data_IF_620864186083
#
_entry.id   IF_620864186083
#
_cell.length_a   1.000
_cell.length_b   1.000
_cell.length_c   1.000
_cell.angle_alpha   90.00
_cell.angle_beta   90.00
_cell.angle_gamma   90.00
#
_symmetry.space_group_name_H-M   'P 1'
#
loop_
_entity.id
_entity.type
_entity.pdbx_description
1 polymer ?
#
# COMPACT_ATOMS: atom_id res chain seq x y z
N UNK A 1 7.73 15.96 -24.63
CA UNK A 1 7.00 14.61 -24.07
C UNK A 1 7.33 15.04 -22.86
N UNK A 2 5.83 15.06 -21.73
CA UNK A 2 5.81 14.51 -20.56
C UNK A 2 6.18 13.36 -20.18
N UNK A 3 7.21 13.48 -19.62
CA UNK A 3 7.64 11.82 -18.16
C UNK A 3 6.56 10.96 -18.19
N UNK A 4 6.48 10.16 -18.23
CA UNK A 4 4.98 9.18 -17.53
C UNK A 4 4.82 9.59 -15.68
N UNK A 5 4.31 9.36 -15.37
CA UNK A 5 3.87 9.57 -13.89
C UNK A 5 4.24 8.50 -12.71
N UNK A 6 5.29 8.53 -12.23
CA UNK A 6 5.52 6.90 -11.46
C UNK A 6 4.47 7.22 -10.21
N UNK A 7 4.05 6.18 -9.92
CA UNK A 7 3.16 5.52 -8.86
C UNK A 7 4.00 4.65 -7.95
N UNK A 8 3.69 4.74 -7.00
CA UNK A 8 4.57 3.82 -5.63
C UNK A 8 2.99 3.20 -5.20
N UNK A 9 2.46 1.96 -5.30
CA UNK A 9 1.51 1.22 -4.46
C UNK A 9 2.18 0.50 -3.44
N UNK A 10 1.78 0.68 -2.68
CA UNK A 10 2.22 -0.04 -1.03
C UNK A 10 0.92 -0.83 -0.42
N UNK A 11 1.39 -2.07 -0.51
CA UNK A 11 0.88 -3.50 -0.20
C UNK A 11 1.46 -3.81 0.92
N UNK A 12 0.21 -4.13 1.86
CA UNK A 12 0.85 -4.85 3.27
C UNK A 12 1.32 -6.62 2.76
N UNK A 13 1.12 -7.44 2.14
CA UNK A 13 1.11 -8.19 1.25
C UNK A 13 0.24 -8.26 0.03
N UNK A 14 0.81 -9.87 -0.91
CA UNK A 14 0.52 -10.17 -1.71
C UNK A 14 -1.02 -11.40 -1.47
N UNK A 15 -0.99 -11.84 -0.27
CA UNK A 15 -1.96 -12.89 -0.11
C UNK A 15 -3.08 -12.20 0.84
N UNK A 16 -4.41 -12.82 0.35
CA UNK A 16 -5.68 -12.58 0.66
C UNK A 16 -6.50 -11.48 0.43
N UNK A 17 -7.37 -11.34 0.01
CA UNK A 17 -8.75 -9.93 -0.03
C UNK A 17 -8.84 -9.68 -1.43
N UNK A 18 -10.31 -10.04 -2.12
CA UNK A 18 -10.61 -9.17 -3.52
C UNK A 18 -10.23 -7.88 -3.42
N UNK A 19 -9.97 -6.93 -2.65
CA UNK A 19 -9.56 -5.80 -3.01
C UNK A 19 -7.88 -5.66 -3.67
N UNK A 20 -7.18 -6.78 -3.11
CA UNK A 20 -5.97 -6.73 -3.85
C UNK A 20 -5.65 -7.93 -5.30
N UNK A 21 -7.02 -8.36 -5.83
CA UNK A 21 -6.58 -8.89 -6.73
C UNK A 21 -7.29 -7.67 -8.26
N UNK A 22 -8.44 -7.20 -7.31
CA UNK A 22 -8.83 -6.05 -8.01
C UNK A 22 -7.33 -4.69 -8.73
N UNK A 23 -6.71 -4.18 -7.55
CA UNK A 23 -6.13 -3.29 -7.69
C UNK A 23 -4.70 -3.71 -8.54
N UNK A 24 -4.52 -5.03 -8.43
CA UNK A 24 -3.01 -5.70 -9.65
C UNK A 24 -3.39 -5.70 -10.69
N UNK A 25 -4.63 -6.10 -10.43
CA UNK A 25 -5.27 -6.09 -12.03
C UNK A 25 -5.00 -4.75 -13.00
N UNK A 26 -5.77 -3.46 -12.01
CA UNK A 26 -5.82 -2.43 -12.69
C UNK A 26 -4.18 -1.77 -12.66
N UNK A 27 -3.54 -2.07 -11.89
CA UNK A 27 -1.75 -1.56 -12.21
C UNK A 27 -1.19 -2.51 -13.25
N UNK A 28 -1.21 -3.76 -13.31
CA UNK A 28 -0.76 -3.87 -14.53
C UNK A 28 -1.16 -3.19 -15.87
N UNK A 29 -2.77 -3.44 -16.16
CA UNK A 29 -3.71 -2.69 -17.28
C UNK A 29 -2.76 -1.31 -17.04
N UNK A 30 -2.60 -0.49 -16.56
CA UNK A 30 -2.39 0.67 -16.39
C UNK A 30 -1.06 1.12 -17.27
N UNK A 31 -0.02 -0.24 -16.20
CA UNK A 31 1.50 -0.11 -16.33
C UNK A 31 1.21 -0.26 -18.38
N UNK A 32 0.96 -0.91 -18.88
CA UNK A 32 1.07 -1.09 -20.25
C UNK A 32 0.46 -0.10 -21.16
N UNK A 33 -0.03 0.69 -21.04
CA UNK A 33 -0.51 2.02 -21.37
C UNK A 33 0.45 3.30 -21.81
N UNK A 34 1.74 3.01 -20.83
CA UNK A 34 2.96 3.82 -21.33
C UNK A 34 3.01 4.88 -20.60
N UNK A 35 1.52 5.33 -20.22
CA UNK A 35 1.51 6.97 -19.29
C UNK A 35 1.78 6.97 -17.68
N UNK A 36 2.01 6.47 -17.11
CA UNK A 36 1.91 5.65 -16.05
C UNK A 36 3.21 4.89 -15.87
N UNK A 37 4.40 4.95 -15.02
CA UNK A 37 5.37 4.24 -14.60
C UNK A 37 4.99 3.50 -12.88
N UNK A 38 4.52 2.06 -12.84
CA UNK A 38 3.93 1.85 -11.70
C UNK A 38 5.42 0.47 -10.70
N UNK A 39 5.12 0.79 -9.57
CA UNK A 39 6.19 0.30 -8.49
C UNK A 39 5.75 -0.28 -7.52
N UNK A 40 5.42 -1.83 -6.82
CA UNK A 40 4.81 -1.60 -5.40
C UNK A 40 5.85 -2.13 -4.82
N UNK A 41 5.90 -1.64 -3.26
CA UNK A 41 6.35 -1.91 -2.77
C UNK A 41 5.32 -2.79 -1.34
N UNK A 42 5.50 -3.85 -0.91
CA UNK A 42 5.34 -5.04 -0.23
C UNK A 42 5.74 -4.96 1.23
N UNK A 43 4.94 -4.87 2.03
CA UNK A 43 5.63 -4.83 3.41
C UNK A 43 5.86 -6.37 4.00
N UNK A 44 5.19 -7.54 3.26
CA UNK A 44 5.78 -8.48 3.62
C UNK A 44 6.48 -9.40 2.09
N UNK A 45 7.15 -10.46 2.42
CA UNK A 45 7.61 -11.35 0.85
C UNK A 45 7.00 -12.82 1.16
N UNK A 46 6.50 -12.69 2.45
CA UNK A 46 5.70 -14.45 2.66
C UNK A 46 4.56 -14.12 3.34
N UNK A 47 3.95 -15.74 3.46
CA UNK A 47 2.72 -15.52 4.53
C UNK A 47 2.54 -16.84 4.80
N UNK A 48 2.13 -17.57 6.31
CA UNK A 48 1.82 -18.56 6.58
C UNK A 48 0.77 -19.06 6.24
N UNK A 49 -0.08 -20.31 6.02
CA UNK A 49 -1.17 -20.54 6.66
C UNK A 49 -0.69 -21.76 6.77
N UNK A 50 -1.76 -22.23 7.48
CA UNK A 50 -1.61 -23.27 8.60
C UNK A 50 0.23 -23.98 8.63
N UNK A 51 0.33 -24.82 7.89
CA UNK A 51 1.39 -26.02 8.22
C UNK A 51 2.28 -25.29 7.16
N UNK A 52 1.90 -24.28 5.51
CA UNK A 52 2.44 -23.96 4.74
C UNK A 52 3.36 -22.27 4.48
N UNK A 53 4.32 -21.96 4.30
CA UNK A 53 4.86 -20.55 3.90
C UNK A 53 4.50 -20.42 1.91
N UNK A 54 3.84 -19.35 1.93
CA UNK A 54 3.49 -19.24 0.34
C UNK A 54 4.48 -17.00 0.48
N UNK A 55 5.04 -17.98 -0.22
CA UNK A 55 6.21 -17.04 -0.77
C UNK A 55 5.61 -15.55 -1.83
N UNK A 56 5.93 -14.03 -1.81
CA UNK A 56 5.34 -13.47 -3.14
C UNK A 56 5.39 -13.68 -4.46
N UNK A 57 7.01 -14.42 -4.62
CA UNK A 57 7.22 -14.75 -5.75
C UNK A 57 6.41 -16.11 -6.92
N UNK A 58 5.16 -16.70 -5.80
CA UNK A 58 4.86 -17.55 -6.29
C UNK A 58 3.33 -17.17 -6.44
N UNK A 59 3.06 -16.25 -5.78
CA UNK A 59 1.58 -15.60 -6.14
C UNK A 59 1.25 -15.33 -7.34
N UNK A 60 0.20 -15.71 -8.06
CA UNK A 60 -0.37 -14.87 -9.73
C UNK A 60 -0.31 -13.47 -9.74
N UNK A 61 -0.70 -12.78 -8.91
CA UNK A 61 -0.74 -11.25 -9.07
C UNK A 61 0.69 -10.47 -8.93
N UNK A 62 1.76 -11.10 -8.59
CA UNK A 62 2.77 -11.11 -8.43
C UNK A 62 3.49 -11.19 -9.85
N UNK A 63 3.23 -12.78 -10.40
CA UNK A 63 3.97 -12.84 -11.32
C UNK A 63 3.05 -11.77 -12.49
N UNK A 64 1.89 -11.91 -12.08
CA UNK A 64 1.10 -10.78 -13.37
C UNK A 64 1.68 -9.28 -13.51
N UNK A 65 1.80 -8.63 -12.49
CA UNK A 65 2.59 -7.83 -12.51
C UNK A 65 4.01 -7.27 -12.93
N UNK A 66 4.54 -8.66 -12.38
CA UNK A 66 6.26 -8.87 -13.13
C UNK A 66 6.09 -8.61 -14.94
N UNK A 67 4.81 -9.48 -15.29
CA UNK A 67 4.73 -9.90 -16.60
C UNK A 67 4.04 -7.88 -17.64
N UNK A 68 3.80 -7.22 -16.71
CA UNK A 68 3.09 -6.52 -16.85
C UNK A 68 4.32 -4.93 -17.07
N UNK A 69 5.48 -5.35 -16.71
CA UNK A 69 6.53 -4.86 -16.15
C UNK A 69 6.95 -4.00 -15.40
N UNK A 70 6.08 -4.04 -14.21
CA UNK A 70 5.90 -2.88 -12.63
C UNK A 70 7.23 -3.88 -11.84
N UNK A 71 7.60 -2.63 -11.40
CA UNK A 71 9.14 -3.02 -10.60
C UNK A 71 8.22 -3.58 -8.85
N UNK A 72 9.01 -4.86 -8.40
CA UNK A 72 8.26 -5.24 -7.00
C UNK A 72 9.34 -5.11 -6.09
N UNK A 73 9.38 -4.41 -4.90
CA UNK A 73 10.57 -4.39 -3.57
C UNK A 73 9.39 -5.00 -2.24
N UNK A 74 9.75 -5.94 -2.03
CA UNK A 74 9.38 -6.54 -0.74
C UNK A 74 10.38 -6.33 0.71
N UNK A 75 9.68 -6.03 1.74
CA UNK A 75 10.53 -6.60 2.71
C UNK A 75 10.45 -7.82 3.13
N UNK A 76 11.88 -8.56 4.01
CA UNK A 76 11.89 -9.37 4.15
C UNK A 76 10.98 -10.05 5.31
N UNK A 77 9.86 -10.29 5.49
CA UNK A 77 8.45 -10.09 6.42
C UNK A 77 7.59 -11.26 6.24
N UNK A 78 7.55 -12.17 6.94
CA UNK A 78 5.97 -12.80 7.07
C UNK A 78 5.18 -12.48 7.69
N UNK A 79 4.01 -12.40 6.81
CA UNK A 79 2.83 -11.82 7.17
C UNK A 79 1.87 -12.76 8.55
N UNK A 80 1.90 -11.72 9.48
CA UNK A 80 1.44 -11.96 10.68
C UNK A 80 -0.44 -11.78 10.64
N UNK A 81 -1.08 -11.88 11.72
CA UNK A 81 -2.29 -11.83 11.92
C UNK A 81 -2.87 -10.68 11.98
N UNK A 82 -1.74 -9.64 12.57
CA UNK A 82 -2.09 -8.19 12.75
C UNK A 82 -1.57 -7.45 11.83
N UNK A 83 -2.07 -6.22 11.52
CA UNK A 83 -1.25 -4.95 10.67
C UNK A 83 0.57 -4.99 11.29
N UNK A 84 1.38 -4.59 10.26
CA UNK A 84 2.56 -3.98 11.32
C UNK A 84 2.16 -2.96 11.79
N UNK A 85 2.61 -2.95 12.67
CA UNK A 85 2.52 -1.59 13.62
C UNK A 85 4.20 -0.51 13.10
N UNK A 86 3.90 1.10 12.96
CA UNK A 86 5.04 2.30 12.56
C UNK A 86 6.21 1.75 13.52
N UNK A 87 5.97 1.33 14.68
CA UNK A 87 7.53 1.13 15.62
C UNK A 87 8.01 -0.10 15.50
N UNK A 88 7.49 -0.89 14.58
CA UNK A 88 8.29 -2.32 13.87
C UNK A 88 8.98 -2.41 12.90
N UNK A 89 8.99 -1.01 12.30
CA UNK A 89 10.09 -1.00 10.84
C UNK A 89 11.58 -0.83 11.49
N UNK A 90 12.32 -1.22 11.00
CA UNK A 90 13.56 -1.43 11.22
C UNK A 90 14.32 0.00 10.68
N UNK A 91 15.59 0.61 10.60
CA UNK A 91 15.58 1.69 10.08
C UNK A 91 15.95 1.57 8.29
N UNK A 92 17.02 0.33 8.37
CA UNK A 92 17.25 -0.17 6.64
C UNK A 92 16.15 -0.39 5.91
N UNK A 93 14.42 -0.58 6.54
CA UNK A 93 13.40 -0.62 5.52
C UNK A 93 12.79 0.73 5.13
N UNK A 94 13.08 1.52 6.35
CA UNK A 94 12.81 3.01 6.56
C UNK A 94 13.52 3.38 4.85
N UNK A 95 14.65 3.32 5.57
CA UNK A 95 15.72 4.39 3.92
C UNK A 95 15.20 3.47 3.14
N UNK A 96 15.07 2.48 2.94
CA UNK A 96 14.85 1.49 1.77
C UNK A 96 13.30 2.18 0.93
N UNK A 97 12.48 2.46 2.02
CA UNK A 97 11.28 2.59 1.52
C UNK A 97 11.10 4.14 1.44
N UNK A 98 11.35 5.40 1.74
CA UNK A 98 12.05 6.56 1.28
C UNK A 98 12.82 6.66 0.27
N UNK A 99 13.49 6.15 0.05
CA UNK A 99 14.53 6.26 -1.69
C UNK A 99 12.86 5.82 -2.64
N UNK A 100 12.06 4.28 -2.30
CA UNK A 100 11.11 4.50 -2.97
C UNK A 100 10.33 5.39 -3.38
N UNK A 101 9.49 6.55 -2.11
CA UNK A 101 9.23 7.13 -1.86
C UNK A 101 9.57 8.77 -2.96
N UNK A 102 10.99 8.84 -2.58
CA UNK A 102 11.33 9.94 -3.70
C UNK A 102 11.03 9.48 -5.29
N UNK A 103 11.53 8.33 -5.68
CA UNK A 103 11.29 8.17 -6.71
C UNK A 103 9.85 7.74 -7.56
N UNK A 104 8.49 8.31 -6.82
CA UNK A 104 7.30 8.44 -6.67
C UNK A 104 7.19 9.85 -6.91
N UNK A 105 5.68 9.90 -8.06
CA UNK A 105 5.36 10.87 -8.02
C UNK A 105 4.17 10.87 -7.15
N UNK A 106 3.29 9.99 -7.04
CA UNK A 106 2.16 9.71 -6.26
C UNK A 106 2.41 8.41 -5.71
N UNK A 107 1.87 8.41 -4.33
CA UNK A 107 1.86 7.05 -3.64
C UNK A 107 0.20 6.38 -3.42
N UNK A 108 0.12 5.50 -3.73
CA UNK A 108 -0.92 4.49 -3.41
C UNK A 108 -1.17 3.41 -2.38
N UNK A 109 -1.61 4.07 -1.05
CA UNK A 109 -2.23 2.88 -0.08
C UNK A 109 -3.07 1.79 -0.21
N UNK A 110 -2.60 0.82 -0.46
CA UNK A 110 -3.49 -0.38 -0.90
C UNK A 110 -4.33 -0.60 0.47
N UNK A 111 -5.22 -0.08 0.68
CA UNK A 111 -5.78 0.00 1.94
C UNK A 111 -5.13 0.55 2.85
N UNK A 112 -6.02 0.72 4.14
CA UNK A 112 -5.29 1.13 5.63
C UNK A 112 -4.25 0.57 6.28
N UNK A 113 -3.82 -0.55 5.85
CA UNK A 113 -3.17 -1.58 6.93
C UNK A 113 -1.20 -0.67 6.58
N UNK A 114 -0.85 -0.42 5.04
CA UNK A 114 0.24 -0.23 4.77
C UNK A 114 0.63 1.26 5.46
N UNK A 115 -0.19 2.27 5.68
CA UNK A 115 -0.25 3.84 5.91
C UNK A 115 0.74 3.56 7.55
N UNK A 116 0.92 2.25 7.99
CA UNK A 116 1.76 2.15 9.15
C UNK A 116 3.26 2.52 8.81
N UNK A 117 3.60 2.35 7.69
CA UNK A 117 4.82 2.33 6.90
C UNK A 117 5.02 4.32 7.08
N UNK A 118 4.11 4.72 6.34
CA UNK A 118 3.89 6.08 6.04
C UNK A 118 4.27 7.28 7.13
N UNK A 119 3.56 6.54 8.63
CA UNK A 119 3.38 7.12 9.39
C UNK A 119 4.68 6.84 9.72
N UNK A 120 5.21 5.20 10.26
CA UNK A 120 6.99 5.28 10.26
C UNK A 120 7.72 5.79 9.82
N UNK A 121 7.56 6.41 8.59
CA UNK A 121 8.54 7.47 7.96
C UNK A 121 8.31 8.95 8.13
N UNK A 122 7.45 9.27 8.95
CA UNK A 122 6.76 10.70 8.92
C UNK A 122 7.60 10.63 10.61
N UNK A 123 7.53 9.59 11.45
CA UNK A 123 7.60 9.90 12.44
C UNK A 123 9.96 9.78 12.94
N UNK A 124 10.15 9.13 11.72
CA UNK A 124 11.84 9.33 11.60
C UNK A 124 12.20 10.28 10.87
N UNK A 125 11.14 11.31 10.43
CA UNK A 125 11.85 12.74 9.50
C UNK A 125 11.97 11.97 8.32
N UNK A 126 12.07 11.32 7.98
CA UNK A 126 12.54 10.47 6.28
C UNK A 126 10.91 10.93 5.43
N UNK A 127 9.79 10.76 5.58
CA UNK A 127 8.80 11.23 4.76
C UNK A 127 8.68 12.20 3.58
N UNK A 128 8.88 11.96 2.21
CA UNK A 128 9.14 12.72 1.52
C UNK A 128 7.47 13.52 1.03
N UNK A 129 7.97 14.64 0.57
CA UNK A 129 6.28 15.49 0.27
C UNK A 129 6.00 14.76 -0.81
N UNK A 130 5.10 13.83 -0.78
CA UNK A 130 4.60 13.20 -2.02
C UNK A 130 3.15 13.14 -1.72
N UNK A 131 1.84 13.46 -3.07
CA UNK A 131 0.24 12.95 -2.41
C UNK A 131 0.22 11.64 -2.60
N UNK A 132 -0.22 11.30 -1.26
CA UNK A 132 -0.59 9.97 -0.93
C UNK A 132 -1.98 10.09 -0.67
N UNK A 133 -2.46 9.06 -1.51
CA UNK A 133 -3.83 8.52 -1.43
C UNK A 133 -4.66 6.93 -0.68
N UNK A 134 -5.08 7.12 -0.11
CA UNK A 134 -5.40 5.31 0.84
C UNK A 134 -6.87 4.85 -0.34
N UNK A 135 -6.64 3.81 -0.74
CA UNK A 135 -7.82 3.02 -1.66
C UNK A 135 -8.59 2.27 -0.72
N UNK A 136 -9.71 2.32 -0.10
CA UNK A 136 -10.86 2.01 0.50
C UNK A 136 -11.81 0.87 -0.16
N UNK A 137 -12.13 0.00 0.92
CA UNK A 137 -12.92 -1.15 0.00
C UNK A 137 -13.45 -2.15 1.00
N UNK A 138 -13.85 -1.32 2.72
CA UNK A 138 -14.36 -1.83 3.55
C UNK A 138 -15.67 -1.12 3.73
N UNK A 139 -17.20 -1.48 3.65
CA UNK A 139 -18.20 -0.90 4.62
C UNK A 139 -18.05 -0.88 5.91
N UNK A 140 -17.70 -1.24 6.51
CA UNK A 140 -17.55 -1.28 7.93
C UNK A 140 -15.90 -1.08 7.95
N UNK A 141 -15.31 0.05 8.61
CA UNK A 141 -14.12 0.91 8.57
C UNK A 141 -13.53 0.13 10.12
N UNK A 142 -14.05 -0.06 10.69
CA UNK A 142 -13.84 -0.27 12.41
C UNK A 142 -13.08 -1.97 12.28
N UNK A 143 -13.48 -2.80 11.49
CA UNK A 143 -13.05 -4.09 10.95
C UNK A 143 -11.07 -3.90 10.34
N UNK A 144 -10.90 -2.67 9.96
CA UNK A 144 -9.56 -2.77 10.04
C UNK A 144 -9.06 -2.69 11.10
N UNK A 145 -9.73 -2.37 12.31
CA UNK A 145 -8.75 -2.56 13.55
C UNK A 145 -7.76 -0.89 14.20
N UNK A 146 -6.41 -1.09 14.36
CA UNK A 146 -5.48 0.16 14.54
C UNK A 146 -5.16 0.83 13.02
N UNK A 147 -5.63 0.37 11.81
CA UNK A 147 -5.10 1.20 10.74
C UNK A 147 -6.05 2.06 10.40
N UNK A 148 -7.54 1.50 10.61
CA UNK A 148 -8.47 3.35 10.73
C UNK A 148 -7.63 4.23 11.75
N UNK A 149 -7.64 4.23 12.77
CA UNK A 149 -6.64 5.24 13.68
C UNK A 149 -5.45 5.63 12.70
N UNK A 150 -4.69 4.89 12.17
CA UNK A 150 -3.66 5.30 11.21
C UNK A 150 -4.02 6.17 10.25
N UNK A 151 -5.11 5.54 9.63
CA UNK A 151 -5.93 6.50 8.55
C UNK A 151 -6.30 7.86 9.10
N UNK A 152 -7.02 8.23 10.06
CA UNK A 152 -7.35 9.09 10.68
C UNK A 152 -5.75 10.18 10.85
N UNK A 153 -5.31 9.43 11.94
CA UNK A 153 -3.52 10.01 12.18
C UNK A 153 -2.97 10.66 10.88
N UNK A 154 -3.12 9.74 9.57
CA UNK A 154 -2.47 10.75 8.22
C UNK A 154 -3.11 11.46 7.71
N UNK A 155 -4.77 11.37 7.73
CA UNK A 155 -5.28 12.63 7.43
C UNK A 155 -5.01 13.93 7.87
N UNK A 156 -5.05 13.71 9.57
CA UNK A 156 -5.54 14.51 10.13
C UNK A 156 -3.94 15.98 10.09
N UNK A 157 -2.63 14.60 9.87
CA UNK A 157 -1.24 15.35 9.34
C UNK A 157 -1.28 15.89 8.24
N UNK A 158 -2.18 15.65 6.99
CA UNK A 158 -2.33 16.22 5.84
C UNK A 158 -1.28 15.42 4.92
N UNK A 159 -1.01 14.35 5.60
CA UNK A 159 -0.16 12.83 4.98
C UNK A 159 -0.71 12.46 4.02
N UNK A 160 -2.23 12.12 4.36
CA UNK A 160 -3.16 11.58 2.89
C UNK A 160 -4.02 12.65 3.19
N UNK A 161 -3.69 12.74 0.84
CA UNK A 161 -4.55 13.90 0.85
C UNK A 161 -5.65 13.48 0.19
N UNK A 162 -5.86 12.11 -0.27
CA UNK A 162 -7.31 11.90 -0.77
C UNK A 162 -7.45 10.30 -0.33
N UNK A 163 -8.84 10.12 -0.79
CA UNK A 163 -9.08 8.12 -0.37
C UNK A 163 -9.84 8.34 -1.32
N UNK A 164 -9.62 7.28 -2.05
CA UNK A 164 -10.33 6.41 -3.34
C UNK A 164 -11.01 5.67 -2.86
N UNK A 165 -12.45 5.10 -3.12
CA UNK A 165 -13.53 4.66 -2.32
C UNK A 165 -14.05 3.60 -3.36
N UNK A 166 -14.33 2.44 -3.18
CA UNK A 166 -14.35 1.11 -4.45
C UNK A 166 -16.01 2.07 -4.76
N UNK A 167 -16.82 2.33 -3.72
CA UNK A 167 -18.49 2.59 -3.92
C UNK A 167 -18.74 3.88 -2.62
N UNK A 168 -19.42 4.85 -3.52
CA UNK A 168 -20.61 6.02 -2.31
C UNK A 168 -20.49 5.00 -0.93
N UNK A 169 -20.94 4.24 -0.77
CA UNK A 169 -21.33 3.73 0.33
C UNK A 169 -20.11 3.24 1.74
N UNK A 170 -18.79 2.90 0.57
CA UNK A 170 -17.20 2.75 1.62
C UNK A 170 -17.33 4.68 1.77
N UNK A 171 -17.44 5.35 0.92
CA UNK A 171 -16.97 6.72 1.09
C UNK A 171 -17.57 7.19 2.27
N UNK A 172 -18.90 6.95 2.65
CA UNK A 172 -19.75 7.48 3.57
C UNK A 172 -19.38 6.57 5.13
N UNK A 173 -18.61 5.60 5.45
CA UNK A 173 -18.43 4.84 5.89
C UNK A 173 -17.23 5.33 6.61
N UNK A 174 -16.42 5.49 5.85
CA UNK A 174 -15.03 6.11 6.56
C UNK A 174 -15.60 7.96 6.65
N UNK A 175 -16.22 8.38 6.32
CA UNK A 175 -16.19 9.58 6.67
C UNK A 175 -17.11 9.89 8.10
N UNK A 176 -17.74 8.76 8.40
CA UNK A 176 -18.55 8.83 9.47
C UNK A 176 -17.34 8.06 10.49
N UNK A 177 -16.50 7.44 10.23
CA UNK A 177 -15.32 7.16 10.69
C UNK A 177 -14.52 8.09 11.42
N UNK A 178 -14.98 9.46 10.82
CA UNK A 178 -13.69 10.32 10.79
C UNK A 178 -12.58 10.55 10.40
N UNK A 179 -12.38 10.30 9.16
CA UNK A 179 -11.62 10.22 7.66
C UNK A 179 -11.90 11.15 6.60
#
# INVERSE_FOLDING_TARGET
MSRPVRVLSLYEGFFAGGARILHSDVVAGLATTGEQEHHVLSLTSAARRDASVQYVRDDTRYRRLRDAGVGITAFDRLAGDRPIAPDAFSPAELDRAAALFEEADIVLSLKEQPLSLVLALAQAGLLPARPTAACLHRSDPSHSGPALGWLTDAAAAGIVSATISCAVSTSDAYARAGV
#
